data_IF_001831429836
#
_entry.id   IF_001831429836
#
_cell.length_a   1.000
_cell.length_b   1.000
_cell.length_c   1.000
_cell.angle_alpha   90.00
_cell.angle_beta   90.00
_cell.angle_gamma   90.00
#
_symmetry.space_group_name_H-M   'P 1'
#
loop_
_entity.id
_entity.type
_entity.pdbx_description
1 polymer ?
#
# COMPACT_ATOMS: atom_id res chain seq x y z
N UNK A 1 3.16 3.52 -7.22
CA UNK A 1 3.20 3.37 -5.77
C UNK A 1 2.78 5.45 -6.10
N UNK A 2 1.65 5.73 -5.60
CA UNK A 2 1.73 7.47 -5.35
C UNK A 2 1.98 7.01 -3.87
N UNK A 3 2.91 8.25 -2.79
CA UNK A 3 3.13 8.61 -2.45
C UNK A 3 3.76 7.32 -1.00
N UNK A 4 5.23 7.43 -1.42
CA UNK A 4 6.48 7.00 -0.36
C UNK A 4 5.71 7.38 0.80
N UNK A 5 5.34 7.79 1.70
CA UNK A 5 6.06 8.43 3.23
C UNK A 5 6.90 7.01 4.20
N UNK A 6 7.46 7.64 4.70
CA UNK A 6 8.44 6.88 5.64
C UNK A 6 7.58 6.70 6.65
N UNK A 7 7.55 5.97 7.74
CA UNK A 7 6.88 5.57 8.84
C UNK A 7 8.07 5.09 9.64
N UNK A 8 8.29 6.23 10.89
CA UNK A 8 9.17 6.29 11.89
C UNK A 8 8.41 5.47 12.90
N UNK A 9 10.07 5.09 13.36
CA UNK A 9 9.83 3.86 14.64
C UNK A 9 8.31 2.75 14.64
N UNK A 10 9.10 2.12 13.65
CA UNK A 10 8.45 1.03 13.08
C UNK A 10 9.01 -0.58 12.53
N UNK A 11 8.23 -1.67 13.03
CA UNK A 11 8.21 -3.06 13.03
C UNK A 11 8.09 -3.42 11.11
N UNK A 12 9.22 -3.94 10.59
CA UNK A 12 8.40 -4.28 9.00
C UNK A 12 8.85 -6.01 9.14
N UNK A 13 7.91 -6.64 8.22
CA UNK A 13 8.14 -8.08 8.22
C UNK A 13 8.05 -8.22 6.97
N UNK A 14 8.89 -8.80 6.31
CA UNK A 14 8.38 -9.60 4.72
C UNK A 14 9.06 -10.95 4.60
N UNK A 15 7.98 -12.07 4.06
CA UNK A 15 8.18 -13.26 4.29
C UNK A 15 9.22 -13.54 3.49
N UNK A 16 10.00 -15.03 3.21
CA UNK A 16 10.78 -15.34 2.00
C UNK A 16 9.27 -15.66 0.71
N UNK A 17 10.12 -15.58 -0.56
CA UNK A 17 9.15 -16.14 -1.45
C UNK A 17 9.04 -17.29 -1.01
N UNK A 18 7.60 -17.93 -1.19
CA UNK A 18 7.04 -19.38 -1.22
C UNK A 18 5.88 -19.11 -2.68
N UNK A 19 6.93 -19.97 -3.80
CA UNK A 19 6.04 -20.33 -4.68
C UNK A 19 5.12 -18.98 -5.56
N UNK A 20 6.29 -17.76 -5.83
CA UNK A 20 6.12 -16.87 -6.34
C UNK A 20 5.22 -15.66 -5.23
N UNK A 21 4.66 -16.19 -4.49
CA UNK A 21 3.76 -15.39 -3.43
C UNK A 21 4.89 -14.77 -2.67
N UNK A 22 5.12 -13.70 -2.07
CA UNK A 22 5.84 -12.64 -1.06
C UNK A 22 4.60 -11.74 0.07
N UNK A 23 4.63 -11.95 1.00
CA UNK A 23 3.81 -11.44 1.97
C UNK A 23 4.66 -10.52 3.19
N UNK A 24 3.54 -9.16 2.92
CA UNK A 24 4.33 -8.04 4.45
C UNK A 24 3.65 -7.58 5.50
N UNK A 25 4.05 -7.35 6.43
CA UNK A 25 3.14 -6.47 7.23
C UNK A 25 4.34 -4.85 7.71
N UNK A 26 3.78 -4.17 7.98
CA UNK A 26 4.51 -3.19 8.64
C UNK A 26 3.67 -2.55 9.60
N UNK A 27 4.38 -2.19 11.20
CA UNK A 27 3.63 -1.07 12.43
C UNK A 27 4.11 -0.11 12.53
N UNK A 28 3.50 0.89 12.48
CA UNK A 28 4.55 2.00 13.01
C UNK A 28 3.78 2.43 14.32
N UNK A 29 4.55 2.95 15.62
CA UNK A 29 4.05 3.08 16.69
C UNK A 29 3.64 4.45 17.21
N UNK A 30 3.58 5.58 16.08
CA UNK A 30 2.75 6.51 15.93
C UNK A 30 3.35 7.30 17.39
N UNK A 31 4.46 7.06 17.95
CA UNK A 31 5.67 8.13 18.76
C UNK A 31 5.31 9.22 19.14
N UNK A 32 3.52 8.42 20.24
CA UNK A 32 2.70 8.94 21.36
C UNK A 32 3.18 8.72 22.49
N UNK A 33 3.91 8.89 23.37
CA UNK A 33 4.70 8.59 25.00
C UNK A 33 3.25 8.11 25.68
N UNK A 34 4.23 7.11 26.42
CA UNK A 34 2.97 6.15 27.07
C UNK A 34 1.61 5.10 26.09
N UNK A 35 1.79 5.28 24.68
CA UNK A 35 0.64 4.66 23.83
C UNK A 35 1.45 4.05 22.49
N UNK A 36 1.05 2.74 22.32
CA UNK A 36 1.86 2.49 21.12
C UNK A 36 0.67 2.28 19.80
N UNK A 37 -0.23 2.39 20.73
CA UNK A 37 -1.51 2.83 19.36
C UNK A 37 -2.47 3.82 19.03
N UNK A 38 -1.99 4.92 19.71
CA UNK A 38 -2.23 6.67 19.20
C UNK A 38 -1.13 6.64 17.61
N UNK A 39 -2.05 7.30 16.58
CA UNK A 39 -1.37 7.87 16.09
C UNK A 39 -0.06 6.66 14.95
N UNK A 40 -0.85 5.49 15.34
CA UNK A 40 -0.19 4.10 14.70
C UNK A 40 -0.36 4.19 13.72
N UNK A 41 0.89 3.80 12.42
CA UNK A 41 0.32 3.49 11.05
C UNK A 41 0.36 1.67 10.76
N UNK A 42 -0.56 1.08 10.31
CA UNK A 42 -0.47 -0.65 10.19
C UNK A 42 -0.74 -0.62 8.07
N UNK A 43 -0.10 -1.71 7.96
CA UNK A 43 0.14 -1.62 6.51
C UNK A 43 0.66 -3.28 6.75
N UNK A 44 -0.23 -3.88 5.29
CA UNK A 44 -0.21 -5.25 4.84
C UNK A 44 -0.19 -5.51 3.47
N UNK A 45 0.43 -6.39 2.79
CA UNK A 45 0.54 -6.79 1.41
C UNK A 45 0.80 -7.80 1.07
N UNK A 46 0.51 -8.26 -0.30
CA UNK A 46 0.68 -9.15 -0.88
C UNK A 46 1.64 -9.20 -2.65
N UNK A 47 2.17 -9.79 -3.12
CA UNK A 47 2.74 -10.19 -4.19
C UNK A 47 3.00 -11.44 -4.81
N UNK A 48 2.32 -11.54 -6.13
CA UNK A 48 2.81 -13.25 -6.30
C UNK A 48 3.55 -12.60 -7.62
N UNK A 49 4.66 -13.44 -8.13
CA UNK A 49 5.26 -13.20 -9.06
C UNK A 49 5.49 -14.57 -9.68
N UNK A 50 4.90 -14.64 -11.16
CA UNK A 50 5.24 -16.00 -11.75
C UNK A 50 5.10 -16.10 -13.26
N UNK A 51 6.64 -16.13 -13.40
CA UNK A 51 7.09 -15.74 -14.95
C UNK A 51 7.06 -14.48 -15.53
N UNK A 52 5.87 -14.36 -16.53
CA UNK A 52 5.79 -13.58 -17.11
C UNK A 52 4.19 -12.93 -16.62
N UNK A 53 3.58 -13.32 -15.58
CA UNK A 53 2.87 -12.46 -15.24
C UNK A 53 2.93 -12.04 -13.32
N UNK A 54 2.72 -11.25 -12.88
CA UNK A 54 2.82 -10.88 -11.32
C UNK A 54 1.29 -9.76 -11.25
N UNK A 55 1.24 -9.97 -9.97
CA UNK A 55 -0.16 -9.60 -8.99
C UNK A 55 0.29 -9.20 -7.42
N UNK A 56 -0.40 -7.98 -7.27
CA UNK A 56 -0.11 -7.29 -5.44
C UNK A 56 -1.58 -6.60 -5.59
N UNK A 57 -1.49 -6.56 -4.22
CA UNK A 57 -2.15 -6.30 -3.33
C UNK A 57 -1.95 -5.20 -2.19
N UNK A 58 -2.08 -4.07 -1.70
CA UNK A 58 -1.82 -3.53 -0.19
C UNK A 58 -2.73 -2.50 0.60
N UNK A 59 -2.64 -2.72 1.80
CA UNK A 59 -3.55 -1.96 2.53
C UNK A 59 -2.40 -1.17 3.49
N UNK A 60 -2.99 -0.20 3.39
CA UNK A 60 -2.05 1.10 4.93
C UNK A 60 -3.36 1.65 5.70
N UNK A 61 -2.94 1.52 6.76
CA UNK A 61 -3.92 2.80 7.80
C UNK A 61 -3.34 3.35 8.21
N UNK A 62 -3.10 4.74 8.01
CA UNK A 62 -2.62 5.07 8.98
C UNK A 62 -3.36 6.36 10.24
N UNK A 63 -2.92 6.16 11.24
CA UNK A 63 -3.81 7.25 12.14
C UNK A 63 -3.21 8.48 12.80
N UNK A 64 -4.23 9.31 12.95
CA UNK A 64 -3.76 10.54 13.42
C UNK A 64 -4.25 10.87 14.64
N UNK A 65 -3.77 11.41 15.50
CA UNK A 65 -4.54 12.20 16.95
C UNK A 65 -4.82 13.41 16.81
N UNK A 66 -5.85 13.74 17.77
CA UNK A 66 -6.56 14.86 17.45
C UNK A 66 -5.81 16.05 17.60
N UNK A 67 -5.28 17.07 16.85
CA UNK A 67 -4.84 18.21 16.64
C UNK A 67 -5.43 19.71 16.14
N UNK A 68 -5.30 20.65 16.70
CA UNK A 68 -5.59 21.49 16.82
C UNK A 68 -7.60 21.88 16.46
N UNK A 69 -7.65 21.04 17.24
CA UNK A 69 -9.50 20.82 17.50
C UNK A 69 -10.39 20.52 16.68
N UNK A 70 -9.24 19.28 15.77
CA UNK A 70 -10.13 18.41 14.76
C UNK A 70 -9.94 17.10 16.06
N UNK A 71 -11.00 16.40 15.29
CA UNK A 71 -11.22 15.12 16.10
C UNK A 71 -9.96 13.73 15.62
N UNK A 72 -9.69 12.95 16.24
CA UNK A 72 -8.64 12.05 16.34
C UNK A 72 -9.57 11.33 14.93
N UNK A 73 -8.49 11.35 13.51
CA UNK A 73 -8.90 10.03 12.51
C UNK A 73 -8.26 9.33 11.69
N UNK A 74 -8.31 8.86 10.53
CA UNK A 74 -7.58 7.77 9.85
C UNK A 74 -7.52 8.14 8.61
N UNK A 75 -6.02 7.90 7.95
CA UNK A 75 -6.31 7.68 6.17
C UNK A 75 -6.14 6.72 6.31
N UNK A 76 -7.21 5.27 5.32
CA UNK A 76 -6.70 4.19 4.73
C UNK A 76 -6.71 4.21 3.37
N UNK A 77 -5.40 3.69 2.85
CA UNK A 77 -5.38 3.32 1.01
C UNK A 77 -5.25 1.81 1.04
N UNK A 78 -5.57 1.50 0.10
CA UNK A 78 -5.68 0.37 -0.62
C UNK A 78 -5.39 0.35 -2.20
N UNK A 79 -4.46 -0.21 -2.64
CA UNK A 79 -3.96 -0.59 -3.45
C UNK A 79 -4.20 -2.39 -4.83
N UNK A 80 -4.23 -2.06 -5.69
CA UNK A 80 -3.89 -3.97 -6.55
C UNK A 80 -3.43 -3.33 -7.77
N UNK A 81 -3.03 -4.57 -8.19
CA UNK A 81 -2.41 -4.46 -9.75
C UNK A 81 -2.06 -5.29 -9.71
N UNK A 82 -1.85 -6.01 -11.22
CA UNK A 82 -1.05 -6.74 -11.89
C UNK A 82 -0.63 -6.66 -13.12
N UNK A 83 0.50 -7.12 -13.98
CA UNK A 83 0.93 -6.88 -15.09
C UNK A 83 1.15 -8.50 -16.04
N UNK A 84 1.71 -8.28 -16.79
CA UNK A 84 1.67 -9.45 -18.17
C UNK A 84 2.55 -9.39 -18.94
N UNK A 85 3.84 -10.27 -19.18
CA UNK A 85 4.68 -10.01 -20.15
C UNK A 85 4.53 -10.81 -21.48
N UNK A 86 3.84 -10.34 -22.88
CA UNK A 86 4.02 -11.05 -23.85
C UNK A 86 5.45 -10.66 -24.39
N UNK A 87 6.07 -11.51 -24.85
CA UNK A 87 7.66 -11.15 -25.52
C UNK A 87 7.97 -9.74 -25.23
N UNK A 88 8.14 -8.69 -25.82
CA UNK A 88 8.57 -7.59 -26.09
C UNK A 88 7.47 -6.21 -25.37
N UNK A 89 6.35 -6.95 -25.45
CA UNK A 89 5.05 -6.17 -24.61
C UNK A 89 4.83 -6.31 -23.35
N UNK A 90 4.98 -5.49 -22.20
CA UNK A 90 4.56 -5.71 -20.87
C UNK A 90 2.99 -4.58 -21.01
N UNK A 91 2.35 -4.84 -20.55
CA UNK A 91 0.72 -4.72 -19.97
C UNK A 91 0.56 -4.97 -18.75
N UNK A 92 -0.01 -3.47 -18.22
CA UNK A 92 -0.07 -3.48 -16.35
C UNK A 92 -1.13 -2.42 -16.16
N UNK A 93 -1.92 -2.82 -15.15
CA UNK A 93 -3.55 -2.51 -14.22
C UNK A 93 -2.98 -2.41 -13.24
N UNK A 94 -3.81 -0.82 -12.43
CA UNK A 94 -3.04 -0.40 -11.38
C UNK A 94 -5.10 -0.21 -11.16
N UNK A 95 -5.38 -0.49 -9.77
CA UNK A 95 -6.57 0.44 -9.06
C UNK A 95 -5.56 0.63 -7.51
N UNK A 96 -5.77 2.18 -7.09
CA UNK A 96 -5.72 2.84 -5.71
C UNK A 96 -6.48 3.34 -5.46
N UNK A 97 -7.19 3.10 -4.15
CA UNK A 97 -8.29 3.79 -3.52
C UNK A 97 -7.66 5.03 -2.11
N UNK A 98 -7.74 5.79 -2.20
CA UNK A 98 -7.82 6.48 -0.85
C UNK A 98 -8.92 6.69 -0.05
N UNK A 99 -9.15 6.33 0.98
CA UNK A 99 -10.40 6.68 1.77
C UNK A 99 -10.05 7.60 2.90
N UNK A 100 -10.43 8.79 3.34
CA UNK A 100 -10.32 9.53 4.73
C UNK A 100 -11.55 9.15 5.78
N UNK A 101 -11.20 9.05 6.84
CA UNK A 101 -12.10 8.22 7.85
C UNK A 101 -12.87 9.78 8.45
N UNK A 102 -12.31 11.16 8.47
CA UNK A 102 -12.74 12.29 8.84
C UNK A 102 -13.79 12.64 8.62
N UNK A 103 -14.17 12.29 7.03
CA UNK A 103 -15.12 13.27 6.33
C UNK A 103 -15.60 12.25 4.94
N UNK A 104 -15.52 10.69 5.09
CA UNK A 104 -15.71 9.71 4.46
C UNK A 104 -15.77 9.73 2.92
N UNK A 105 -14.94 11.13 2.63
CA UNK A 105 -14.39 11.28 1.22
C UNK A 105 -13.56 10.25 0.83
N UNK A 106 -13.47 9.69 -0.35
CA UNK A 106 -12.95 8.76 -0.96
C UNK A 106 -12.86 9.03 -2.32
N UNK A 107 -11.29 8.69 -2.94
CA UNK A 107 -11.06 9.11 -4.53
C UNK A 107 -10.19 8.00 -4.74
N UNK A 108 -10.58 7.45 -5.81
CA UNK A 108 -10.30 6.17 -6.71
C UNK A 108 -9.06 6.79 -8.02
N UNK A 109 -8.72 6.06 -8.31
CA UNK A 109 -7.26 6.11 -9.51
C UNK A 109 -7.19 4.77 -10.29
N UNK A 110 -7.59 4.86 -11.07
CA UNK A 110 -7.37 3.60 -12.64
C UNK A 110 -6.56 3.83 -13.36
N UNK A 111 -5.49 3.12 -13.17
CA UNK A 111 -4.36 3.27 -14.34
C UNK A 111 -4.13 1.38 -15.33
N UNK A 112 -4.06 1.99 -16.87
CA UNK A 112 -3.82 0.88 -17.37
C UNK A 112 -2.80 1.14 -18.32
N UNK A 113 -1.69 0.36 -18.53
CA UNK A 113 -0.64 0.64 -20.02
C UNK A 113 -0.32 -0.40 -20.52
N UNK A 114 0.37 -0.02 -21.64
CA UNK A 114 1.41 -1.24 -21.58
C UNK A 114 2.98 -0.48 -22.15
N UNK A 115 4.16 -1.32 -22.28
CA UNK A 115 5.42 -0.53 -22.63
C UNK A 115 5.98 -1.99 -23.38
N UNK A 116 6.38 -1.54 -24.62
CA UNK A 116 7.11 -1.86 -25.45
C UNK A 116 8.99 -1.78 -25.09
N UNK A 117 9.32 -2.48 -25.26
CA UNK A 117 10.92 -2.61 -25.65
C UNK A 117 11.56 -3.58 -26.27
N UNK A 118 12.42 -2.31 -27.55
CA UNK A 118 12.60 -3.29 -28.76
C UNK A 118 13.92 -3.87 -28.31
N UNK A 119 14.10 -5.08 -28.88
CA UNK A 119 15.65 -6.20 -29.03
C UNK A 119 16.79 -5.62 -29.33
#
# INVERSE_FOLDING_TARGET
>A
MAGSNRVANSVKYTSPSLAGLTVGALYGFGNVAGSIGAANTVSVGASYDNGPFGAGAAYTNQKYGAANGLPATSVRNWGAGMHYTLGQVTAKALVTTVRNAANGAGIWSAEAGASWRPS
#
